data_IF_630057741214
#
_entry.id   IF_630057741214
#
_cell.length_a   1.000
_cell.length_b   1.000
_cell.length_c   1.000
_cell.angle_alpha   90.00
_cell.angle_beta   90.00
_cell.angle_gamma   90.00
#
_symmetry.space_group_name_H-M   'P 1'
#
loop_
_entity.id
_entity.type
_entity.pdbx_description
1 polymer ?
#
# COMPACT_ATOMS: atom_id res chain seq x y z
N UNK A 1 -20.05 20.02 17.87
CA UNK A 1 -18.71 20.01 17.49
C UNK A 1 -18.55 19.41 16.50
N UNK A 2 -18.63 20.41 15.30
CA UNK A 2 -18.42 20.18 13.47
C UNK A 2 -16.79 19.68 13.41
N UNK A 3 -16.73 18.25 13.23
CA UNK A 3 -15.41 18.02 13.01
C UNK A 3 -14.42 19.18 11.89
N UNK A 4 -13.28 19.60 12.05
CA UNK A 4 -12.75 20.22 11.28
C UNK A 4 -12.70 20.00 10.37
N UNK A 5 -11.92 20.62 9.04
CA UNK A 5 -11.62 20.35 7.92
C UNK A 5 -10.44 19.34 7.94
N UNK A 6 -9.01 19.56 8.67
CA UNK A 6 -7.95 18.69 8.81
C UNK A 6 -8.32 17.94 9.15
N UNK A 7 -9.08 17.15 10.42
CA UNK A 7 -9.78 16.37 10.90
C UNK A 7 -9.65 15.47 10.31
N UNK A 8 -11.03 15.57 9.49
CA UNK A 8 -11.68 14.47 8.53
C UNK A 8 -10.62 14.40 7.33
N UNK A 9 -9.58 14.88 6.93
CA UNK A 9 -8.53 14.67 5.62
C UNK A 9 -7.62 13.63 6.61
N UNK A 10 -7.26 14.03 8.05
CA UNK A 10 -6.60 13.03 8.85
C UNK A 10 -6.99 11.86 8.71
N UNK A 11 -8.30 11.43 8.75
CA UNK A 11 -9.41 10.27 9.33
C UNK A 11 -8.91 9.28 7.46
N UNK A 12 -9.14 10.47 6.43
CA UNK A 12 -9.18 9.96 5.27
C UNK A 12 -7.49 9.78 5.03
N UNK A 13 -6.39 10.00 5.33
CA UNK A 13 -5.31 9.66 5.38
C UNK A 13 -5.03 7.93 5.73
N UNK A 14 -5.45 8.22 7.18
CA UNK A 14 -5.36 6.90 7.89
C UNK A 14 -6.03 5.79 7.09
N UNK A 15 -7.21 5.97 6.33
CA UNK A 15 -8.05 5.09 5.81
C UNK A 15 -6.85 4.73 4.22
N UNK A 16 -6.78 5.75 4.03
CA UNK A 16 -5.58 5.45 2.09
C UNK A 16 -4.59 4.95 2.21
N UNK A 17 -3.91 4.81 3.98
CA UNK A 17 -2.62 4.06 4.58
C UNK A 17 -2.91 2.35 4.56
N UNK A 18 -4.17 2.41 5.03
CA UNK A 18 -4.33 1.18 5.35
C UNK A 18 -4.58 0.70 3.84
N UNK A 19 -5.12 1.00 2.81
CA UNK A 19 -5.66 0.58 1.57
C UNK A 19 -4.25 0.35 0.60
N UNK A 20 -3.08 1.29 1.02
CA UNK A 20 -1.41 1.37 0.80
C UNK A 20 -1.21 -0.55 0.96
N UNK A 21 -1.02 -0.52 2.41
CA UNK A 21 -0.44 -1.90 2.94
C UNK A 21 -1.63 -2.97 2.80
N UNK A 22 -2.63 -2.59 2.39
CA UNK A 22 -3.77 -3.95 1.60
C UNK A 22 -3.06 -4.27 0.11
N UNK A 23 -2.34 -3.58 -0.41
CA UNK A 23 -1.92 -3.54 -2.24
C UNK A 23 -0.58 -4.01 -1.79
N UNK A 24 0.10 -3.77 -0.67
CA UNK A 24 1.37 -4.22 -0.67
C UNK A 24 1.35 -5.77 -0.06
N UNK A 25 0.40 -5.87 0.52
CA UNK A 25 0.15 -7.37 1.15
C UNK A 25 -0.50 -8.10 0.15
N UNK A 26 -1.33 -7.88 -0.68
CA UNK A 26 -1.78 -8.54 -1.92
C UNK A 26 -0.59 -9.10 -2.68
N UNK A 27 0.49 -8.45 -3.13
CA UNK A 27 1.08 -7.90 -3.68
C UNK A 27 2.48 -8.62 -3.04
N UNK A 28 2.71 -9.09 -1.70
CA UNK A 28 3.76 -10.14 -0.96
C UNK A 28 3.09 -11.36 -1.12
N UNK A 29 2.09 -11.57 -0.98
CA UNK A 29 1.20 -13.29 -1.66
C UNK A 29 1.65 -13.62 -2.61
N UNK A 30 1.28 -12.88 -3.90
CA UNK A 30 1.67 -13.26 -4.87
C UNK A 30 3.15 -13.63 -5.14
N UNK A 31 3.90 -12.74 -4.80
CA UNK A 31 5.01 -12.83 -4.82
C UNK A 31 5.33 -14.33 -4.17
N UNK A 32 4.83 -14.39 -2.76
CA UNK A 32 5.42 -15.80 -2.39
C UNK A 32 5.16 -16.94 -2.90
N UNK A 33 3.79 -17.11 -3.34
CA UNK A 33 3.14 -17.93 -4.40
C UNK A 33 4.06 -18.00 -6.29
N UNK A 34 4.94 -17.10 -6.14
CA UNK A 34 5.60 -17.22 -7.54
C UNK A 34 6.73 -18.10 -7.12
N UNK A 35 7.43 -17.74 -6.25
CA UNK A 35 8.67 -18.19 -5.46
C UNK A 35 8.71 -19.81 -5.47
N UNK A 36 7.56 -20.14 -4.86
CA UNK A 36 6.95 -21.48 -4.27
C UNK A 36 6.77 -22.01 -6.27
N UNK A 37 6.07 -21.69 -6.88
CA UNK A 37 6.05 -22.35 -8.09
C UNK A 37 7.62 -22.53 -9.11
N UNK A 38 8.35 -21.42 -9.10
CA UNK A 38 9.64 -21.75 -9.07
C UNK A 38 10.67 -22.55 -7.99
N UNK A 39 10.53 -22.57 -7.31
CA UNK A 39 10.80 -23.82 -6.65
C UNK A 39 10.74 -25.52 -6.84
N UNK A 40 9.34 -25.49 -7.20
CA UNK A 40 8.75 -26.32 -7.52
C UNK A 40 9.30 -26.45 -8.99
N UNK A 41 9.08 -25.78 -9.70
CA UNK A 41 9.92 -25.78 -11.41
C UNK A 41 11.52 -26.76 -11.24
N UNK A 42 12.17 -25.92 -10.34
CA UNK A 42 13.48 -26.15 -9.81
C UNK A 42 13.35 -27.69 -9.74
N UNK A 43 12.72 -27.88 -8.58
CA UNK A 43 13.10 -29.45 -8.12
C UNK A 43 12.50 -30.64 -9.18
N UNK A 44 11.46 -30.44 -9.56
CA UNK A 44 11.12 -30.66 -11.23
C UNK A 44 12.28 -30.77 -12.28
N UNK A 45 12.98 -30.02 -12.25
CA UNK A 45 13.78 -29.97 -13.29
C UNK A 45 15.38 -30.90 -12.75
N UNK A 46 14.99 -30.88 -11.77
CA UNK A 46 16.28 -31.58 -11.15
C UNK A 46 16.26 -33.23 -11.09
N UNK A 47 15.01 -33.62 -10.90
CA UNK A 47 14.00 -34.63 -10.74
C UNK A 47 14.30 -35.82 -12.31
N UNK A 48 13.90 -34.67 -13.24
CA UNK A 48 14.28 -35.09 -14.71
C UNK A 48 15.53 -35.45 -15.30
N UNK A 49 16.50 -34.64 -14.59
CA UNK A 49 17.95 -34.72 -14.95
C UNK A 49 18.57 -35.72 -13.69
N UNK A 50 17.96 -36.50 -13.45
CA UNK A 50 18.23 -37.31 -12.51
C UNK A 50 18.71 -38.70 -13.12
N UNK A 51 19.40 -39.87 -12.57
CA UNK A 51 19.54 -40.63 -12.90
C UNK A 51 19.00 -41.89 -12.36
N UNK A 52 17.94 -41.76 -11.79
CA UNK A 52 17.26 -42.64 -10.45
C UNK A 52 16.00 -43.28 -12.10
N UNK A 53 16.17 -44.63 -11.89
CA UNK A 53 15.40 -45.01 -12.68
C UNK A 53 13.57 -44.58 -12.32
N UNK A 54 13.04 -44.33 -11.38
CA UNK A 54 11.73 -44.39 -10.86
C UNK A 54 11.51 -42.97 -11.14
N UNK A 55 12.57 -41.86 -11.06
CA UNK A 55 11.88 -40.45 -12.04
C UNK A 55 12.63 -40.46 -13.75
N UNK A 56 13.17 -41.61 -14.35
CA UNK A 56 12.97 -41.65 -15.56
C UNK A 56 11.58 -42.24 -15.70
N UNK A 57 11.23 -42.95 -15.25
CA UNK A 57 9.67 -43.59 -15.52
C UNK A 57 8.80 -42.95 -15.04
N UNK A 58 8.63 -41.83 -14.17
CA UNK A 58 7.62 -40.65 -14.20
C UNK A 58 7.93 -39.39 -15.26
N UNK A 59 9.23 -39.21 -15.97
CA UNK A 59 9.24 -38.45 -17.08
C UNK A 59 8.00 -37.62 -17.60
N UNK A 60 7.70 -38.66 -18.34
CA UNK A 60 5.87 -38.18 -18.84
C UNK A 60 5.16 -36.87 -17.60
N UNK A 61 4.93 -37.40 -16.86
CA UNK A 61 3.89 -36.89 -15.43
C UNK A 61 4.61 -35.21 -14.78
N UNK A 62 5.83 -35.75 -15.00
CA UNK A 62 6.74 -34.27 -14.51
C UNK A 62 6.65 -33.34 -15.91
N UNK A 63 6.89 -33.83 -17.01
CA UNK A 63 6.61 -32.77 -17.80
C UNK A 63 5.50 -31.83 -18.08
N UNK A 64 4.04 -32.98 -17.79
CA UNK A 64 2.87 -32.13 -17.70
C UNK A 64 2.90 -31.75 -16.65
N UNK A 65 3.27 -31.58 -15.29
CA UNK A 65 3.42 -30.92 -13.84
C UNK A 65 4.18 -29.65 -14.00
N UNK A 66 5.43 -29.58 -14.86
CA UNK A 66 5.87 -28.41 -15.42
C UNK A 66 5.24 -27.41 -16.24
N UNK A 67 4.41 -28.13 -17.18
CA UNK A 67 4.00 -26.83 -18.25
C UNK A 67 2.77 -26.73 -17.64
N UNK A 68 1.91 -27.26 -16.28
CA UNK A 68 1.25 -26.57 -15.40
C UNK A 68 1.63 -25.14 -14.65
N UNK A 69 2.87 -25.64 -14.13
CA UNK A 69 3.34 -24.67 -13.15
C UNK A 69 3.81 -23.59 -14.43
N UNK A 70 4.41 -23.65 -15.17
CA UNK A 70 4.93 -22.40 -16.22
C UNK A 70 3.52 -21.84 -16.99
N UNK A 71 2.48 -22.63 -16.75
CA UNK A 71 1.30 -21.30 -17.37
C UNK A 71 0.94 -21.03 -15.84
N UNK A 72 1.03 -21.52 -14.48
CA UNK A 72 0.70 -20.71 -13.51
C UNK A 72 1.80 -19.78 -12.86
N UNK A 73 3.15 -19.52 -13.70
CA UNK A 73 4.31 -18.87 -13.19
C UNK A 73 3.91 -18.00 -14.05
N UNK A 74 3.31 -17.99 -15.42
CA UNK A 74 3.07 -17.11 -16.20
C UNK A 74 1.93 -16.10 -16.01
N UNK A 75 0.74 -16.85 -15.53
CA UNK A 75 0.01 -16.08 -14.65
C UNK A 75 -0.08 -14.76 -13.54
N UNK A 76 0.82 -15.24 -12.29
CA UNK A 76 1.35 -15.01 -11.62
C UNK A 76 2.49 -13.98 -11.75
N UNK A 77 3.13 -13.85 -12.63
CA UNK A 77 4.33 -12.82 -12.81
C UNK A 77 3.21 -11.56 -13.55
N UNK A 78 2.09 -11.99 -14.13
CA UNK A 78 1.24 -10.84 -14.65
C UNK A 78 0.49 -10.21 -13.91
N UNK A 79 -0.01 -11.01 -12.67
CA UNK A 79 -0.61 -10.52 -11.41
C UNK A 79 0.63 -9.61 -10.77
N UNK A 80 1.60 -10.30 -10.65
CA UNK A 80 2.75 -8.85 -9.70
C UNK A 80 2.51 -7.72 -10.76
N UNK A 81 2.79 -7.70 -11.87
CA UNK A 81 2.90 -6.29 -12.49
C UNK A 81 1.89 -5.33 -12.30
N UNK A 82 0.62 -5.68 -12.67
CA UNK A 82 -0.83 -5.05 -11.90
C UNK A 82 -0.76 -4.66 -10.62
N UNK A 83 -0.02 -5.41 -9.80
CA UNK A 83 -0.29 -5.58 -8.17
C UNK A 83 1.18 -4.35 -7.86
N UNK A 84 2.12 -4.32 -8.92
CA UNK A 84 2.65 -3.34 -8.48
C UNK A 84 2.43 -1.88 -8.68
N UNK A 85 1.74 -1.66 -9.62
CA UNK A 85 1.30 -0.64 -9.90
C UNK A 85 0.33 -0.17 -9.64
N UNK A 86 -0.75 -0.72 -8.32
CA UNK A 86 -1.59 -0.75 -7.63
C UNK A 86 -0.92 0.05 -6.73
N UNK A 87 -0.17 -0.65 -5.59
CA UNK A 87 0.97 0.23 -4.29
C UNK A 87 1.50 1.10 -5.40
N UNK A 88 1.80 1.46 -5.89
CA UNK A 88 2.27 2.61 -6.36
C UNK A 88 1.37 3.45 -6.53
N UNK A 89 -0.14 3.05 -7.24
CA UNK A 89 -1.04 3.86 -7.23
C UNK A 89 -1.60 4.49 -5.72
N UNK A 90 -1.78 3.68 -4.92
CA UNK A 90 -2.10 3.96 -3.33
C UNK A 90 -1.54 4.81 -3.05
N UNK A 91 -0.33 4.11 -2.59
CA UNK A 91 1.08 5.34 -2.09
C UNK A 91 1.06 6.55 -2.92
N UNK A 92 0.96 6.97 -3.90
CA UNK A 92 1.07 7.87 -4.65
C UNK A 92 -0.11 9.02 -3.88
N UNK A 93 -1.34 8.27 -4.30
CA UNK A 93 -3.03 9.01 -3.28
C UNK A 93 -2.42 8.95 -1.80
N UNK A 94 -2.21 8.34 -0.95
CA UNK A 94 -2.09 8.72 0.00
C UNK A 94 -0.75 9.62 0.58
N UNK A 95 -0.08 10.18 0.24
CA UNK A 95 1.14 11.01 -0.35
C UNK A 95 0.38 12.28 -0.31
N UNK A 96 -0.14 11.95 -1.47
CA UNK A 96 -0.95 13.92 -2.49
C UNK A 96 -2.35 13.91 -0.89
N UNK A 97 -2.77 13.08 -0.27
CA UNK A 97 -4.21 13.41 0.48
C UNK A 97 -3.23 13.47 2.19
N UNK A 98 -2.08 13.13 2.47
CA UNK A 98 -1.26 13.64 3.56
C UNK A 98 -0.61 14.94 3.34
N UNK A 99 -0.46 16.00 2.58
CA UNK A 99 0.18 17.45 1.98
C UNK A 99 -1.38 17.58 2.11
N UNK A 100 -2.41 17.29 1.49
CA UNK A 100 -3.43 18.36 1.19
C UNK A 100 -4.15 18.31 3.01
N UNK A 101 -4.16 17.09 3.78
CA UNK A 101 -4.02 17.03 5.35
C UNK A 101 -3.09 18.51 6.09
N UNK A 102 -2.07 18.24 6.13
CA UNK A 102 -1.17 19.03 6.42
C UNK A 102 -1.94 20.41 6.13
N UNK A 103 -1.70 20.88 4.42
CA UNK A 103 -2.20 22.12 4.36
C UNK A 103 -3.42 22.85 4.95
N UNK A 104 -4.02 21.75 5.02
CA UNK A 104 -5.62 22.03 6.15
C UNK A 104 -5.04 22.43 7.42
N UNK A 105 -4.75 21.92 7.91
CA UNK A 105 -4.18 21.94 9.29
C UNK A 105 -3.29 22.87 9.76
N UNK A 106 -2.06 23.55 8.95
CA UNK A 106 -1.59 24.50 8.41
C UNK A 106 -2.29 26.19 8.50
N UNK A 107 -3.51 25.97 7.50
CA UNK A 107 -4.69 27.17 7.65
C UNK A 107 -5.65 27.01 8.76
N UNK A 108 -5.77 26.13 9.24
CA UNK A 108 -6.58 26.12 10.15
C UNK A 108 -5.72 26.88 11.77
N UNK A 109 -5.04 26.23 11.81
CA UNK A 109 -3.54 27.09 12.88
C UNK A 109 -3.53 28.34 12.77
N UNK A 110 -3.30 28.84 11.22
CA UNK A 110 -3.23 30.36 11.02
C UNK A 110 -4.38 30.84 11.41
N UNK A 111 -5.82 30.80 10.93
CA UNK A 111 -6.69 31.17 11.72
C UNK A 111 -7.22 31.02 12.79
N UNK A 112 -6.95 30.35 13.46
CA UNK A 112 -7.02 30.29 15.13
C UNK A 112 -6.32 30.74 15.58
N UNK A 113 -4.67 31.52 15.19
CA UNK A 113 -4.01 32.28 16.01
C UNK A 113 -3.90 33.76 15.82
N UNK A 114 -5.08 34.01 14.34
CA UNK A 114 -5.30 35.00 14.24
C UNK A 114 -6.33 35.73 14.88
N UNK A 115 -7.52 34.54 15.16
CA UNK A 115 -8.28 35.09 16.06
C UNK A 115 -8.26 35.19 17.10
N UNK A 116 -7.07 34.22 18.16
CA UNK A 116 -6.66 34.29 19.40
C UNK A 116 -5.55 35.76 19.67
N UNK A 117 -5.04 36.37 18.32
CA UNK A 117 -5.00 38.14 18.46
C UNK A 117 -6.05 38.53 18.48
N UNK A 118 -7.40 39.02 17.80
CA UNK A 118 -8.33 39.52 18.34
C UNK A 118 -8.91 39.40 18.89
N UNK A 119 -9.04 38.28 19.57
CA UNK A 119 -9.70 38.45 20.86
C UNK A 119 -8.21 39.02 21.85
N UNK A 120 -7.52 38.98 22.47
CA UNK A 120 -6.31 39.75 22.88
C UNK A 120 -6.57 41.09 22.80
N UNK A 121 -6.95 41.67 21.24
CA UNK A 121 -6.94 43.00 21.42
C UNK A 121 -8.08 43.38 22.22
N UNK A 122 -8.99 43.06 21.77
CA UNK A 122 -10.36 43.17 22.40
C UNK A 122 -10.52 43.02 24.07
N UNK A 123 -9.78 42.04 24.47
CA UNK A 123 -9.91 41.87 26.24
C UNK A 123 -8.51 43.26 26.40
N UNK A 124 -7.70 44.04 25.75
CA UNK A 124 -6.69 44.72 26.09
C UNK A 124 -7.73 46.19 26.12
N UNK A 125 -8.30 46.24 25.04
CA UNK A 125 -9.45 47.48 24.38
C UNK A 125 -10.35 47.37 25.76
N UNK A 126 -11.21 46.45 25.72
CA UNK A 126 -11.88 46.69 27.03
C UNK A 126 -11.64 46.73 28.24
N UNK A 127 -10.24 46.42 28.83
CA UNK A 127 -9.71 46.49 30.36
C UNK A 127 -8.66 48.49 29.88
N UNK A 128 -8.44 48.67 28.59
CA UNK A 128 -8.10 49.70 28.73
C UNK A 128 -9.09 50.80 28.77
N UNK A 129 -10.44 50.79 28.08
CA UNK A 129 -11.29 51.88 28.09
C UNK A 129 -11.87 51.73 29.54
N UNK A 130 -11.47 52.70 30.45
CA UNK A 130 -12.54 53.65 31.26
C UNK A 130 -12.03 54.06 32.69
N UNK A 131 -10.76 54.89 32.46
CA UNK A 131 -10.61 55.42 33.59
C UNK A 131 -10.40 57.18 33.37
#
# INVERSE_FOLDING_TARGET
MSTSRSEKLARLVRVQRQVERMAEYELSLTLSAQAETDATQEALVHAVGSFNPIHTAMSHQYAQRFQRLSARSQLLTGAIKVQEGKVLTEKTKADRLADHAAEAAEAEDRLNADESLFDLLDSTIKSGGFS
#
